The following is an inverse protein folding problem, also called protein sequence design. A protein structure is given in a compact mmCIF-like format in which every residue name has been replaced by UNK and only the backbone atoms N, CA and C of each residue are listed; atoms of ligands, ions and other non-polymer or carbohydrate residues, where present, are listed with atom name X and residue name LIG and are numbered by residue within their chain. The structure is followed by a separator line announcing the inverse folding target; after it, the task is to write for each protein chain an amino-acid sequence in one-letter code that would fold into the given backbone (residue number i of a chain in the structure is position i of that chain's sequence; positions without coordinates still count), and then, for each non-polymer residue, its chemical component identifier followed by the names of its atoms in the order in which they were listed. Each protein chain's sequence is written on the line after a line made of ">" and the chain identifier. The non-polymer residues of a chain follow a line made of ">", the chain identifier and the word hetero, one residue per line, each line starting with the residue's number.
data_IF_274902859796
#
_entry.id   IF_274902859796
#
_cell.length_a   1.000
_cell.length_b   1.000
_cell.length_c   1.000
_cell.angle_alpha   90.00
_cell.angle_beta   90.00
_cell.angle_gamma   90.00
#
_symmetry.space_group_name_H-M   'P 1'
#
loop_
_entity.id
_entity.type
_entity.pdbx_description
1 polymer ?
#
# COMPACT_ATOMS: atom_id res chain seq x y z
N UNK A 1 -18.49 107.08 -19.37
CA UNK A 1 -19.45 106.45 -17.93
C UNK A 1 -19.31 105.38 -19.30
N UNK A 2 -19.30 104.06 -18.18
CA UNK A 2 -18.63 102.59 -18.54
C UNK A 2 -17.62 102.25 -19.65
N UNK A 3 -16.75 102.02 -19.08
CA UNK A 3 -16.21 100.50 -18.90
C UNK A 3 -16.06 99.31 -19.58
N UNK A 4 -14.84 99.22 -19.85
CA UNK A 4 -13.98 98.32 -19.16
C UNK A 4 -13.72 97.03 -18.86
N UNK A 5 -15.10 96.32 -19.29
CA UNK A 5 -15.87 95.36 -19.19
C UNK A 5 -15.69 94.00 -20.27
N UNK A 6 -14.95 93.86 -20.74
CA UNK A 6 -14.56 92.76 -22.18
C UNK A 6 -13.36 92.20 -22.43
N UNK A 7 -12.21 92.87 -21.50
CA UNK A 7 -10.89 92.29 -21.41
C UNK A 7 -10.90 91.43 -20.25
N UNK A 8 -12.01 90.71 -19.75
CA UNK A 8 -11.56 89.88 -18.57
C UNK A 8 -12.23 87.89 -18.69
N UNK A 9 -12.29 87.92 -20.11
CA UNK A 9 -13.17 85.95 -20.66
C UNK A 9 -12.02 85.42 -20.72
N UNK A 10 -10.98 85.54 -20.53
CA UNK A 10 -9.43 84.15 -20.74
C UNK A 10 -9.31 84.27 -19.36
N UNK A 11 -9.79 83.86 -18.10
CA UNK A 11 -9.66 83.06 -17.48
C UNK A 11 -9.72 81.75 -17.64
N UNK A 12 -8.14 80.74 -18.17
CA UNK A 12 -7.89 80.01 -17.54
C UNK A 12 -8.66 79.01 -16.58
N UNK A 13 -9.83 78.60 -17.38
CA UNK A 13 -10.48 77.10 -16.57
C UNK A 13 -9.32 76.15 -16.07
N UNK A 14 -8.31 75.70 -15.47
CA UNK A 14 -7.43 74.20 -15.14
C UNK A 14 -9.15 73.89 -14.83
N UNK A 15 -9.51 72.92 -15.59
CA UNK A 15 -9.69 71.37 -15.52
C UNK A 15 -9.15 70.60 -15.13
N UNK A 16 -9.03 70.68 -13.56
CA UNK A 16 -7.91 69.54 -12.46
C UNK A 16 -9.30 68.08 -12.77
N UNK A 17 -8.69 67.62 -13.85
CA UNK A 17 -9.46 65.92 -13.51
C UNK A 17 -10.10 65.91 -12.37
N UNK A 18 -11.44 65.38 -12.38
CA UNK A 18 -11.99 64.87 -10.97
C UNK A 18 -10.93 63.28 -10.63
N UNK A 19 -9.93 63.79 -9.58
CA UNK A 19 -8.84 62.53 -8.79
C UNK A 19 -10.09 61.42 -8.73
N UNK A 20 -10.13 60.86 -9.04
CA UNK A 20 -11.23 59.31 -8.74
C UNK A 20 -10.82 59.09 -7.47
N UNK A 21 -11.65 59.32 -6.18
CA UNK A 21 -10.86 59.16 -5.41
C UNK A 21 -11.57 57.68 -4.86
N UNK A 22 -10.40 56.63 -5.51
CA UNK A 22 -10.91 55.31 -5.42
C UNK A 22 -10.61 55.00 -3.15
N UNK A 23 -11.82 55.73 -2.93
CA UNK A 23 -11.60 55.84 -1.54
C UNK A 23 -12.73 54.77 -1.34
N UNK A 24 -12.17 53.29 -0.85
CA UNK A 24 -12.90 52.21 -0.33
C UNK A 24 -13.37 52.81 0.69
N UNK A 25 -14.74 52.53 1.48
CA UNK A 25 -15.09 53.03 2.57
C UNK A 25 -14.52 52.18 3.56
N UNK A 26 -13.93 52.87 5.09
CA UNK A 26 -13.37 51.90 5.45
C UNK A 26 -14.00 50.44 6.00
N UNK A 27 -15.10 50.70 6.02
CA UNK A 27 -15.73 49.06 6.54
C UNK A 27 -15.42 48.39 4.91
N UNK A 28 -15.27 48.73 3.97
CA UNK A 28 -14.79 47.90 2.26
C UNK A 28 -13.29 47.34 3.09
N UNK A 29 -12.61 47.84 3.26
CA UNK A 29 -11.11 48.35 3.90
C UNK A 29 -11.18 47.28 4.86
N UNK A 30 -11.82 46.83 5.71
CA UNK A 30 -11.73 45.91 6.60
C UNK A 30 -13.18 45.13 6.54
N UNK A 31 -13.46 44.74 5.44
CA UNK A 31 -13.93 43.20 5.04
C UNK A 31 -12.89 42.92 4.09
N UNK A 32 -12.14 43.43 3.37
CA UNK A 32 -11.29 43.27 2.20
C UNK A 32 -9.98 42.14 2.79
N UNK A 33 -9.51 42.99 3.99
CA UNK A 33 -8.70 42.55 5.02
C UNK A 33 -8.90 41.35 5.33
N UNK A 34 -10.09 40.97 5.80
CA UNK A 34 -10.92 39.82 6.27
C UNK A 34 -10.74 39.29 5.21
N UNK A 35 -11.17 39.18 4.03
CA UNK A 35 -11.42 38.27 3.08
C UNK A 35 -9.61 37.81 2.93
N UNK A 36 -8.15 38.30 2.54
CA UNK A 36 -7.40 38.11 2.32
C UNK A 36 -6.68 36.72 3.58
N UNK A 37 -7.26 37.45 4.83
CA UNK A 37 -6.60 36.55 6.06
C UNK A 37 -7.11 35.21 6.01
N UNK A 38 -8.85 34.84 5.43
CA UNK A 38 -9.09 34.09 5.00
C UNK A 38 -8.48 33.34 4.00
N UNK A 39 -8.03 34.01 2.61
CA UNK A 39 -7.71 33.35 1.58
C UNK A 39 -6.09 32.65 2.12
N UNK A 40 -5.33 33.07 2.83
CA UNK A 40 -3.84 32.77 3.11
C UNK A 40 -4.07 31.90 4.10
N UNK A 41 -5.20 31.86 4.81
CA UNK A 41 -5.76 30.71 5.79
C UNK A 41 -5.75 29.20 5.10
N UNK A 42 -6.87 29.44 4.19
CA UNK A 42 -7.39 28.66 3.19
C UNK A 42 -5.62 27.83 2.25
N UNK A 43 -5.05 28.99 1.61
CA UNK A 43 -3.75 28.52 1.03
C UNK A 43 -3.08 27.84 1.73
N UNK A 44 -2.65 28.19 3.10
CA UNK A 44 -1.79 27.39 4.05
C UNK A 44 -2.48 25.95 4.19
N UNK A 45 -3.65 25.80 4.48
CA UNK A 45 -4.48 24.47 4.82
C UNK A 45 -4.26 23.57 3.62
N UNK A 46 -4.97 24.31 2.11
CA UNK A 46 -4.68 23.23 1.58
C UNK A 46 -3.59 23.05 0.99
N UNK A 47 -2.56 23.69 1.44
CA UNK A 47 -1.04 23.37 0.88
C UNK A 47 -0.90 22.42 1.76
N UNK A 48 -0.91 22.01 2.93
CA UNK A 48 -0.42 21.13 4.13
C UNK A 48 -1.56 19.97 3.34
N UNK A 49 -3.05 19.56 3.05
CA UNK A 49 -3.73 18.87 2.64
C UNK A 49 -3.33 17.89 1.47
N UNK A 50 -2.62 18.85 0.20
CA UNK A 50 -1.75 18.05 -0.61
C UNK A 50 -0.45 18.05 -0.39
N UNK A 51 0.35 17.64 0.47
CA UNK A 51 1.19 16.88 1.12
C UNK A 51 0.94 15.85 1.87
N UNK A 52 0.06 15.65 2.80
CA UNK A 52 -1.01 14.42 3.27
C UNK A 52 -1.53 13.75 2.23
N UNK A 53 -2.17 14.20 1.18
CA UNK A 53 -2.41 13.23 0.09
C UNK A 53 -1.55 12.66 -0.42
N UNK A 54 -0.45 13.19 -1.16
CA UNK A 54 0.77 13.37 -2.38
C UNK A 54 1.55 11.88 -0.88
N UNK A 55 1.72 11.84 0.28
CA UNK A 55 2.17 10.97 1.33
C UNK A 55 1.87 9.67 0.90
N UNK A 56 -0.02 9.87 1.57
CA UNK A 56 -0.60 8.77 1.59
C UNK A 56 -0.96 8.25 -0.15
N UNK A 57 -0.58 9.01 -0.59
CA UNK A 57 -0.72 8.37 -2.65
C UNK A 57 0.74 7.15 -2.60
N UNK A 58 1.77 7.97 -2.20
CA UNK A 58 3.18 7.12 -2.07
C UNK A 58 3.21 6.37 -1.21
N UNK A 59 2.37 6.13 0.26
CA UNK A 59 2.13 4.82 0.98
C UNK A 59 1.58 3.43 0.03
N UNK A 60 -0.21 4.19 -0.59
CA UNK A 60 -0.37 3.35 -1.27
C UNK A 60 0.20 2.52 -2.30
N UNK A 61 1.12 3.47 -2.80
CA UNK A 61 1.74 2.71 -4.18
C UNK A 61 2.63 1.53 -3.75
N UNK A 62 3.55 1.99 -2.35
CA UNK A 62 4.55 0.96 -2.42
C UNK A 62 3.55 -0.43 -1.20
N UNK A 63 2.52 0.15 -0.62
CA UNK A 63 1.63 -1.23 -0.74
C UNK A 63 1.03 -1.89 -1.14
N UNK A 64 0.62 -1.34 -2.23
CA UNK A 64 -0.35 -1.86 -3.55
C UNK A 64 1.06 -2.57 -4.09
N UNK A 65 2.51 -2.45 -4.50
CA UNK A 65 3.14 -3.15 -5.62
C UNK A 65 3.58 -3.91 -4.94
N UNK A 66 3.53 -3.89 -3.51
CA UNK A 66 3.77 -5.77 -2.19
C UNK A 66 2.45 -6.34 -2.54
N UNK A 67 1.30 -6.38 -2.73
CA UNK A 67 0.37 -6.74 -2.85
C UNK A 67 -0.13 -7.95 -3.70
N UNK A 68 0.37 -8.74 -4.29
CA UNK A 68 0.05 -9.65 -5.22
C UNK A 68 -1.31 -10.43 -4.81
N UNK A 69 -2.17 -10.98 -5.41
CA UNK A 69 -3.33 -11.78 -5.11
C UNK A 69 -2.96 -13.33 -6.03
N UNK A 70 -1.65 -13.57 -6.66
CA UNK A 70 -1.43 -14.70 -7.17
C UNK A 70 -0.05 -15.17 -5.93
N UNK A 71 0.55 -14.54 -5.46
CA UNK A 71 0.92 -14.83 -3.87
C UNK A 71 -0.13 -16.01 -3.32
N UNK A 72 -1.36 -15.44 -3.08
CA UNK A 72 -2.49 -16.44 -2.31
C UNK A 72 -2.88 -17.45 -2.89
N UNK A 73 -2.72 -17.48 -4.20
CA UNK A 73 -3.24 -18.60 -5.13
C UNK A 73 -2.14 -20.26 -4.75
N UNK A 74 -0.92 -19.59 -4.80
CA UNK A 74 0.63 -20.20 -4.91
C UNK A 74 0.18 -20.64 -3.13
N UNK A 75 0.23 -20.13 -2.04
CA UNK A 75 0.05 -20.64 -0.93
C UNK A 75 -1.19 -21.88 -0.84
N UNK A 76 -2.32 -21.08 -1.19
CA UNK A 76 -3.43 -22.43 -1.36
C UNK A 76 -3.42 -23.67 -1.92
N UNK A 77 -2.48 -23.42 -3.02
CA UNK A 77 -2.08 -24.68 -3.74
C UNK A 77 -1.28 -25.82 -3.11
N UNK A 78 -0.14 -24.59 -2.76
CA UNK A 78 0.78 -26.04 -1.79
C UNK A 78 -0.22 -26.55 -0.78
N UNK A 79 -0.97 -25.61 0.51
CA UNK A 79 -1.42 -26.08 1.33
C UNK A 79 -2.03 -27.57 0.91
N UNK A 80 -3.19 -26.94 0.27
CA UNK A 80 -4.27 -27.89 -0.09
C UNK A 80 -3.66 -29.36 -0.95
N UNK A 81 -2.01 -29.35 -1.42
CA UNK A 81 -1.61 -30.84 -1.83
C UNK A 81 -0.72 -30.99 -1.04
N UNK A 82 -0.26 -30.78 0.43
CA UNK A 82 0.25 -31.20 1.17
C UNK A 82 -0.37 -31.28 2.62
N UNK A 83 -1.71 -30.98 2.17
CA UNK A 83 -2.57 -31.31 3.85
C UNK A 83 -3.08 -32.54 4.14
N UNK A 84 -2.75 -32.92 5.17
CA UNK A 84 -3.79 -34.59 5.16
C UNK A 84 -3.70 -34.37 6.54
N UNK A 85 -4.88 -35.50 7.65
CA UNK A 85 -5.43 -35.63 8.57
C UNK A 85 -4.90 -37.31 8.40
N UNK A 86 -3.81 -37.01 9.61
CA UNK A 86 -3.18 -38.50 9.90
C UNK A 86 -3.15 -38.50 11.41
N UNK A 87 -3.58 -39.61 11.56
CA UNK A 87 -4.29 -40.54 12.98
C UNK A 87 -3.13 -40.96 13.60
N UNK A 88 -2.49 -42.13 12.91
CA UNK A 88 -1.19 -43.23 13.30
C UNK A 88 -0.46 -43.02 12.76
N UNK A 89 1.03 -43.67 13.53
CA UNK A 89 1.79 -43.97 12.95
C UNK A 89 2.24 -44.36 11.86
N UNK A 90 1.43 -44.99 11.43
CA UNK A 90 1.08 -46.18 10.30
C UNK A 90 0.95 -45.64 8.79
N UNK A 91 0.04 -44.76 9.28
CA UNK A 91 -0.82 -43.85 8.18
C UNK A 91 0.29 -42.51 7.79
N UNK A 92 1.17 -42.30 8.48
CA UNK A 92 2.51 -41.20 8.64
C UNK A 92 3.67 -41.76 7.77
N UNK A 93 3.73 -43.07 7.77
CA UNK A 93 4.78 -43.19 6.55
C UNK A 93 4.14 -43.49 5.49
N UNK A 94 3.06 -44.45 5.80
CA UNK A 94 2.29 -44.66 4.32
C UNK A 94 2.27 -43.41 3.78
N UNK A 95 1.85 -42.27 4.43
CA UNK A 95 1.78 -40.94 3.44
C UNK A 95 2.92 -40.57 3.51
N UNK A 96 3.97 -40.09 3.58
CA UNK A 96 5.47 -40.01 3.87
C UNK A 96 5.71 -40.71 2.39
N UNK A 97 5.91 -41.85 2.07
CA UNK A 97 6.45 -42.67 1.37
C UNK A 97 5.60 -42.74 -0.01
N UNK A 98 4.38 -42.51 -0.18
CA UNK A 98 3.53 -42.94 -1.34
C UNK A 98 3.26 -41.24 -1.62
N UNK A 99 2.39 -40.52 -0.98
CA UNK A 99 2.03 -38.90 -1.31
C UNK A 99 3.17 -37.92 -1.63
N UNK A 100 3.94 -37.89 -0.21
CA UNK A 100 4.92 -36.54 -0.09
C UNK A 100 5.94 -36.86 -0.78
N UNK A 101 6.82 -37.92 -1.06
CA UNK A 101 7.87 -38.10 -1.97
C UNK A 101 7.11 -37.79 -3.64
N UNK A 102 5.90 -38.63 -3.80
CA UNK A 102 5.40 -38.01 -5.28
C UNK A 102 5.31 -36.90 -5.14
N UNK A 103 4.91 -36.06 -4.66
CA UNK A 103 4.97 -34.43 -4.58
C UNK A 103 5.45 -33.80 -4.77
N UNK A 104 6.90 -34.22 -3.66
CA UNK A 104 7.84 -32.76 -4.19
C UNK A 104 9.03 -33.63 -5.40
N UNK A 105 8.59 -34.10 -6.37
CA UNK A 105 9.52 -34.61 -7.18
C UNK A 105 8.14 -34.70 -9.28
N UNK A 106 8.66 -33.63 -9.57
CA UNK A 106 8.24 -33.92 -10.97
C UNK A 106 7.95 -35.31 -11.16
N UNK A 107 6.98 -36.09 -11.68
CA UNK A 107 6.71 -37.17 -12.36
C UNK A 107 7.31 -37.34 -13.46
N UNK A 108 7.20 -38.60 -14.21
CA UNK A 108 7.02 -38.76 -15.48
C UNK A 108 5.96 -38.01 -16.62
N UNK A 109 6.34 -37.34 -17.30
CA UNK A 109 5.62 -36.78 -18.34
C UNK A 109 4.26 -37.71 -18.82
N UNK A 110 3.60 -37.05 -19.72
CA UNK A 110 2.13 -37.91 -20.51
C UNK A 110 3.15 -38.38 -21.63
N UNK A 111 4.14 -38.47 -21.69
CA UNK A 111 4.68 -39.51 -22.72
C UNK A 111 5.38 -41.02 -22.11
N UNK A 112 5.09 -40.65 -20.87
CA UNK A 112 6.33 -41.73 -19.92
C UNK A 112 7.29 -41.63 -19.86
N UNK A 113 8.16 -40.20 -20.31
CA UNK A 113 9.93 -40.07 -20.14
C UNK A 113 10.07 -38.98 -18.74
N UNK A 114 10.75 -39.58 -18.70
CA UNK A 114 11.70 -38.20 -17.56
C UNK A 114 11.95 -36.93 -18.06
N UNK A 115 11.73 -35.62 -17.66
CA UNK A 115 11.94 -34.84 -18.56
C UNK A 115 12.84 -33.75 -17.68
N UNK A 116 14.17 -33.76 -18.04
CA UNK A 116 15.48 -33.26 -17.56
C UNK A 116 15.44 -32.09 -16.94
N UNK A 117 14.66 -31.11 -17.62
CA UNK A 117 14.39 -29.66 -17.29
C UNK A 117 13.75 -29.59 -16.23
N UNK A 118 12.80 -30.54 -15.69
CA UNK A 118 11.95 -30.13 -14.44
C UNK A 118 12.71 -31.11 -13.51
N UNK A 119 14.01 -31.52 -13.29
CA UNK A 119 14.71 -31.47 -12.24
C UNK A 119 14.26 -30.91 -11.18
N UNK A 120 13.84 -31.21 -10.26
CA UNK A 120 13.57 -29.99 -8.74
C UNK A 120 12.71 -29.25 -9.11
N UNK A 121 11.67 -29.30 -9.88
CA UNK A 121 10.26 -29.11 -9.88
C UNK A 121 9.62 -29.89 -8.58
N UNK A 122 8.10 -29.55 -8.39
CA UNK A 122 6.91 -30.51 -7.53
C UNK A 122 6.45 -30.87 -8.84
N UNK A 123 5.34 -31.98 -8.74
CA UNK A 123 4.48 -32.62 -9.57
C UNK A 123 3.64 -32.02 -10.15
N UNK A 124 3.53 -30.58 -9.95
CA UNK A 124 2.62 -29.46 -10.55
C UNK A 124 3.45 -29.09 -11.71
N UNK A 125 4.55 -29.24 -11.82
CA UNK A 125 5.77 -28.26 -12.47
C UNK A 125 5.89 -26.71 -12.94
N UNK A 126 5.42 -26.28 -11.84
CA UNK A 126 5.68 -24.80 -11.81
C UNK A 126 6.17 -24.55 -10.57
N UNK A 127 6.28 -25.05 -9.57
CA UNK A 127 6.83 -24.87 -8.40
C UNK A 127 8.25 -25.70 -8.08
N UNK A 128 9.14 -24.77 -8.35
CA UNK A 128 10.27 -25.41 -7.86
C UNK A 128 11.25 -25.57 -6.46
N UNK A 129 11.43 -26.59 -6.28
CA UNK A 129 12.47 -26.89 -4.82
C UNK A 129 13.45 -26.36 -4.49
N UNK A 130 13.76 -25.71 -3.83
CA UNK A 130 15.22 -24.97 -3.53
C UNK A 130 15.99 -25.88 -2.77
N UNK A 131 17.27 -26.73 -2.87
CA UNK A 131 17.74 -27.85 -2.51
C UNK A 131 17.12 -28.97 -2.32
N UNK A 132 16.99 -29.66 -1.03
CA UNK A 132 16.51 -30.56 -0.46
C UNK A 132 15.13 -30.64 0.91
N UNK A 133 14.88 -31.76 0.46
CA UNK A 133 13.83 -31.91 2.21
C UNK A 133 15.00 -32.10 3.37
N UNK A 134 14.35 -31.10 4.14
CA UNK A 134 14.90 -32.01 5.47
C UNK A 134 13.91 -32.31 6.88
N UNK A 135 14.31 -33.62 7.28
CA UNK A 135 13.38 -34.25 8.43
C UNK A 135 14.04 -33.95 9.43
N UNK A 136 13.50 -33.33 10.84
CA UNK A 136 13.70 -33.02 12.08
C UNK A 136 12.96 -33.95 12.90
N UNK A 137 13.47 -34.34 13.84
CA UNK A 137 12.68 -35.11 14.78
C UNK A 137 12.94 -34.86 16.34
N UNK A 138 12.38 -34.30 17.30
CA UNK A 138 12.00 -34.42 18.85
C UNK A 138 12.32 -35.66 19.40
N UNK A 139 12.86 -35.90 20.64
CA UNK A 139 12.67 -36.89 21.38
C UNK A 139 12.81 -37.02 22.89
N UNK A 140 11.98 -37.57 23.48
CA UNK A 140 12.02 -37.29 24.99
C UNK A 140 12.32 -38.19 25.70
N UNK A 141 13.04 -37.81 26.87
CA UNK A 141 13.79 -39.56 28.07
C UNK A 141 12.96 -39.44 28.44
N UNK A 142 13.32 -41.27 28.44
CA UNK A 142 12.08 -41.89 29.01
C UNK A 142 11.51 -41.71 30.63
N UNK A 143 12.40 -41.34 31.31
CA UNK A 143 12.36 -41.23 32.84
C UNK A 143 11.66 -39.79 33.94
N UNK A 144 11.39 -39.04 32.64
CA UNK A 144 11.01 -37.79 32.91
C UNK A 144 9.29 -37.53 33.67
N UNK A 145 8.60 -38.57 33.78
CA UNK A 145 7.42 -38.69 34.52
C UNK A 145 7.55 -39.70 35.51
N UNK A 146 7.80 -39.21 36.59
CA UNK A 146 7.62 -40.34 38.01
C UNK A 146 6.35 -41.24 37.85
N UNK A 147 6.15 -42.24 37.94
CA UNK A 147 5.04 -42.81 38.30
C UNK A 147 4.84 -43.48 39.14
N UNK A 148 3.64 -42.98 40.21
CA UNK A 148 3.45 -42.93 41.18
C UNK A 148 3.02 -44.60 41.19
N UNK A 149 3.66 -45.40 41.70
CA UNK A 149 3.46 -46.43 42.26
C UNK A 149 2.47 -46.55 43.65
N UNK A 150 1.24 -47.31 42.88
CA UNK A 150 0.16 -47.54 43.89
C UNK A 150 1.21 -48.85 44.79
N UNK A 151 1.64 -48.74 45.90
CA UNK A 151 1.50 -50.42 47.37
C UNK A 151 0.20 -50.13 46.97
N UNK A 152 -0.04 -51.74 47.09
CA UNK A 152 -1.37 -52.90 46.90
C UNK A 152 -0.58 -52.97 48.87
#
# INVERSE_FOLDING_TARGET
>A
MLSKDEENLHSSIEITPPTRSNRLTPNEIACARQIRLRELQMWKSIREIIFYISFLSLLSVIVYSNHNENASFQVRHLRKSFSVEISSMNEYWEWLEEDFVGKIRAHKWYNGKNVEYLRGYLNDTSNRLLGWALMKQSRIRTQLCPQRIKLN
#
